data_IF_641958212900
#
_entry.id   IF_641958212900
#
_cell.length_a   1.000
_cell.length_b   1.000
_cell.length_c   1.000
_cell.angle_alpha   90.00
_cell.angle_beta   90.00
_cell.angle_gamma   90.00
#
_symmetry.space_group_name_H-M   'P 1'
#
loop_
_entity.id
_entity.type
_entity.pdbx_description
1 polymer ?
#
# COMPACT_ATOMS: atom_id res chain seq x y z
N UNK A 1 16.32 0.59 -1.61
CA UNK A 1 16.07 1.67 -1.70
C UNK A 1 15.75 2.88 -0.39
N UNK A 2 15.24 3.93 -0.12
CA UNK A 2 15.91 4.75 1.12
C UNK A 2 13.97 4.99 1.43
N UNK A 3 13.88 5.35 2.66
CA UNK A 3 12.49 5.86 3.50
C UNK A 3 12.39 7.12 2.77
N UNK A 4 11.25 7.26 1.96
CA UNK A 4 10.68 8.68 1.60
C UNK A 4 9.70 8.84 2.56
N UNK A 5 9.19 9.50 3.55
CA UNK A 5 8.29 10.25 4.34
C UNK A 5 6.98 10.78 3.71
N UNK A 6 6.85 11.22 2.44
CA UNK A 6 6.38 11.91 1.29
C UNK A 6 5.44 11.20 0.85
N UNK A 7 6.41 10.01 0.66
CA UNK A 7 5.67 8.86 -0.17
C UNK A 7 5.35 7.80 0.53
N UNK A 8 5.50 7.47 1.46
CA UNK A 8 4.86 6.31 2.56
C UNK A 8 3.56 7.62 3.32
N UNK A 9 3.05 8.19 3.55
CA UNK A 9 2.58 9.18 3.68
C UNK A 9 1.27 9.27 2.85
N UNK A 10 1.55 9.50 1.68
CA UNK A 10 0.65 9.55 0.34
C UNK A 10 0.00 8.06 -0.01
N UNK A 11 1.25 7.18 -0.30
CA UNK A 11 0.45 5.64 0.47
C UNK A 11 -0.91 5.87 1.42
N UNK A 12 -0.66 6.17 2.50
CA UNK A 12 -1.00 6.31 3.45
C UNK A 12 -3.04 6.56 3.26
N UNK A 13 -2.40 7.35 2.57
CA UNK A 13 -3.08 8.80 2.49
C UNK A 13 -4.56 7.89 1.45
N UNK A 14 -3.89 7.31 0.14
CA UNK A 14 -4.69 6.87 -0.51
C UNK A 14 -5.55 5.61 -0.18
N UNK A 15 -4.74 4.67 0.57
CA UNK A 15 -5.12 3.79 1.19
C UNK A 15 -6.40 4.02 2.34
N UNK A 16 -6.49 4.96 2.75
CA UNK A 16 -7.57 5.20 3.94
C UNK A 16 -8.55 6.39 3.02
N UNK A 17 -8.66 7.26 1.65
CA UNK A 17 -9.35 7.50 0.99
C UNK A 17 -9.96 6.63 0.31
N UNK A 18 -9.58 5.50 -0.33
CA UNK A 18 -10.19 4.54 -0.91
C UNK A 18 -10.54 2.97 -0.38
N UNK A 19 -10.28 3.44 1.15
CA UNK A 19 -11.01 1.91 2.16
C UNK A 19 -12.45 2.56 1.84
N UNK A 20 -13.83 2.29 1.08
CA UNK A 20 -14.77 2.78 0.99
C UNK A 20 -15.95 1.88 2.22
N UNK A 21 -15.40 0.14 2.29
CA UNK A 21 -15.90 -0.43 3.11
C UNK A 21 -15.38 -0.71 4.38
N UNK A 22 -14.22 0.03 4.89
CA UNK A 22 -12.88 -1.05 6.13
C UNK A 22 -12.80 -2.25 5.72
N UNK A 23 -12.79 -2.75 4.66
CA UNK A 23 -12.49 -3.68 3.99
C UNK A 23 -10.75 -3.79 3.61
N UNK A 24 -10.11 -2.62 3.41
CA UNK A 24 -9.09 -2.44 3.06
C UNK A 24 -8.79 -2.11 1.77
N UNK A 25 -7.31 -2.07 1.12
CA UNK A 25 -7.23 -1.46 -0.51
C UNK A 25 -6.66 -2.94 -0.94
N UNK A 26 -6.94 -3.53 -2.07
CA UNK A 26 -5.83 -4.69 -3.02
C UNK A 26 -4.83 -4.01 -3.43
N UNK A 27 -3.56 -4.93 -3.18
CA UNK A 27 -2.53 -4.10 -4.10
C UNK A 27 -2.91 -4.21 -5.10
N UNK A 28 -3.65 -4.26 -6.22
CA UNK A 28 -3.78 -4.49 -7.60
C UNK A 28 -4.18 -3.03 -8.01
N UNK A 29 -5.20 -2.86 -7.22
CA UNK A 29 -5.60 -1.42 -7.03
C UNK A 29 -5.20 -0.35 -6.23
N UNK A 30 -4.22 -0.50 -5.69
CA UNK A 30 -3.07 0.37 -5.29
C UNK A 30 -1.97 1.10 -6.41
N UNK A 31 -1.56 -0.10 -6.55
CA UNK A 31 -0.61 0.62 -7.64
C UNK A 31 -0.95 1.94 -8.62
N UNK A 32 -2.02 1.35 -9.33
CA UNK A 32 -2.41 2.92 -9.95
C UNK A 32 -2.40 3.73 -9.53
N UNK A 33 -3.52 4.22 -8.49
CA UNK A 33 -3.83 5.29 -7.64
C UNK A 33 -2.29 5.41 -7.23
N UNK A 34 -1.13 5.21 -6.73
CA UNK A 34 0.01 5.94 -6.64
C UNK A 34 0.64 6.35 -7.37
N UNK A 35 0.84 5.52 -8.58
CA UNK A 35 1.14 5.56 -9.64
C UNK A 35 0.53 7.22 -10.64
N UNK A 36 -0.96 7.71 -10.45
CA UNK A 36 -1.85 8.54 -10.93
C UNK A 36 -0.98 9.79 -9.58
N UNK A 37 -1.47 9.33 -8.21
CA UNK A 37 -1.16 10.43 -7.48
C UNK A 37 0.64 11.18 -7.43
N UNK A 38 1.54 9.89 -7.69
CA UNK A 38 3.06 10.53 -8.12
C UNK A 38 3.48 10.52 -9.36
N UNK A 39 3.04 10.71 -10.28
CA UNK A 39 3.30 10.68 -11.61
C UNK A 39 4.26 12.33 -11.71
N UNK A 40 4.26 13.13 -11.40
CA UNK A 40 4.73 14.41 -10.79
C UNK A 40 5.89 14.30 -10.10
N UNK A 41 6.31 13.38 -9.66
CA UNK A 41 7.85 13.51 -8.36
C UNK A 41 8.37 12.77 -9.60
N UNK A 42 9.17 13.55 -10.27
CA UNK A 42 10.10 13.33 -11.59
C UNK A 42 11.12 12.08 -11.20
N UNK A 43 11.24 11.22 -10.32
CA UNK A 43 12.67 10.57 -10.18
C UNK A 43 11.92 9.03 -9.35
N UNK A 44 11.01 8.47 -9.74
CA UNK A 44 10.48 7.32 -8.96
C UNK A 44 11.33 6.44 -8.97
N UNK A 45 11.98 6.16 -10.20
CA UNK A 45 12.43 4.95 -10.54
C UNK A 45 11.31 3.11 -11.06
N UNK A 46 11.64 2.35 -10.40
CA UNK A 46 10.24 1.86 -10.24
C UNK A 46 9.29 1.45 -9.70
N UNK A 47 8.31 2.12 -9.46
CA UNK A 47 7.20 2.54 -9.07
C UNK A 47 6.84 0.96 -8.05
N UNK A 48 6.70 0.32 -8.88
CA UNK A 48 6.22 -1.31 -8.00
C UNK A 48 7.40 -1.34 -6.85
N UNK A 49 8.31 -1.43 -6.86
CA UNK A 49 8.82 -1.76 -5.87
C UNK A 49 9.37 -0.16 -5.20
N UNK A 50 9.04 0.52 -5.42
CA UNK A 50 8.79 2.01 -4.50
C UNK A 50 7.45 1.86 -3.79
N UNK A 51 6.58 1.24 -4.19
CA UNK A 51 5.37 1.30 -2.84
C UNK A 51 5.76 -0.19 -2.32
N UNK A 52 6.08 -1.08 -3.07
CA UNK A 52 5.96 -2.45 -1.88
C UNK A 52 7.25 -1.90 -0.56
N UNK A 53 8.10 -1.52 -0.74
CA UNK A 53 9.26 -0.61 -0.08
C UNK A 53 8.51 0.10 1.18
N UNK A 54 7.53 1.01 0.84
CA UNK A 54 6.82 2.16 1.54
C UNK A 54 6.01 1.33 1.92
N UNK A 55 4.87 0.31 1.59
CA UNK A 55 3.86 -0.68 2.26
C UNK A 55 4.70 -1.55 3.39
N UNK A 56 5.56 -2.07 3.24
CA UNK A 56 6.61 -2.57 4.15
C UNK A 56 6.77 -2.14 5.49
N UNK A 57 7.34 -0.34 5.43
CA UNK A 57 7.91 0.27 6.33
C UNK A 57 6.40 0.70 6.92
N UNK A 58 4.80 1.29 6.36
CA UNK A 58 4.22 1.24 7.16
C UNK A 58 3.46 0.01 7.99
N UNK A 59 3.46 -1.22 7.32
CA UNK A 59 3.25 -2.17 8.24
C UNK A 59 4.10 -2.48 9.15
N UNK A 60 5.67 -2.80 9.32
CA UNK A 60 6.24 -3.02 10.57
C UNK A 60 6.07 -1.29 11.33
N UNK A 61 6.01 -0.48 11.16
CA UNK A 61 5.44 0.57 12.09
C UNK A 61 4.03 0.55 12.31
N UNK A 62 3.26 -0.61 12.27
CA UNK A 62 2.17 -0.41 12.54
C UNK A 62 0.71 0.44 11.95
N UNK A 63 1.47 1.01 10.87
CA UNK A 63 0.52 2.24 10.34
C UNK A 63 -0.67 1.00 9.83
N UNK A 64 -0.21 0.06 8.99
CA UNK A 64 -1.54 -0.42 7.97
C UNK A 64 -1.28 -1.91 9.05
N UNK A 65 -2.07 -2.69 8.44
CA UNK A 65 -2.32 -4.56 8.26
C UNK A 65 -2.13 -4.74 7.01
N UNK A 66 -1.89 -5.93 6.65
CA UNK A 66 -1.69 -6.76 5.46
C UNK A 66 -2.51 -7.95 6.08
N UNK A 67 -3.85 -8.61 4.74
CA UNK A 67 -3.92 -9.68 5.22
C UNK A 67 -3.55 -10.23 3.58
N UNK A 68 -2.50 -11.50 3.66
CA UNK A 68 -2.52 -12.20 2.71
C UNK A 68 -3.55 -13.25 2.56
N UNK A 69 -3.70 -13.17 0.89
CA UNK A 69 -4.86 -14.14 0.64
C UNK A 69 -4.11 -16.02 0.90
N UNK A 70 -4.86 -16.66 1.79
CA UNK A 70 -4.45 -18.08 1.44
C UNK A 70 -4.73 -18.97 0.36
N UNK A 71 -3.60 -18.58 -0.75
CA UNK A 71 -4.22 -19.72 -1.78
C UNK A 71 -3.88 -20.82 -1.64
N UNK A 72 -4.94 -21.88 -1.69
CA UNK A 72 -4.95 -23.30 -1.82
C UNK A 72 -4.76 -24.45 -3.01
N UNK A 73 -4.72 -23.86 -3.64
CA UNK A 73 -4.25 -23.96 -5.35
C UNK A 73 -2.30 -23.90 -5.80
N UNK A 74 -1.94 -24.83 -5.59
CA UNK A 74 -0.86 -24.99 -6.36
C UNK A 74 -0.82 -24.78 -7.85
N UNK A 75 -1.46 -23.52 -8.89
CA UNK A 75 -1.54 -23.26 -10.21
C UNK A 75 -1.55 -22.18 -10.43
N UNK A 76 -1.28 -21.31 -9.29
CA UNK A 76 -1.74 -19.77 -9.80
C UNK A 76 -0.18 -19.05 -10.28
N UNK A 77 -0.40 -18.21 -11.47
CA UNK A 77 1.26 -17.80 -11.99
C UNK A 77 2.01 -16.81 -10.57
N UNK A 78 3.04 -16.45 -10.22
CA UNK A 78 3.73 -15.79 -8.88
C UNK A 78 3.27 -14.39 -9.28
N UNK A 79 2.89 -13.95 -10.37
CA UNK A 79 1.96 -12.20 -10.20
C UNK A 79 0.69 -12.58 -9.77
N UNK A 80 -0.09 -13.37 -9.81
CA UNK A 80 -1.47 -13.75 -9.01
C UNK A 80 -1.53 -13.68 -7.52
N UNK A 81 -0.09 -14.06 -7.06
CA UNK A 81 0.10 -14.82 -5.50
C UNK A 81 -0.38 -13.38 -4.72
N UNK A 82 -0.01 -12.10 -5.37
CA UNK A 82 0.15 -10.88 -4.30
C UNK A 82 -0.99 -10.14 -4.58
N UNK A 83 -1.57 -10.44 -6.52
CA UNK A 83 -3.27 -9.71 -6.58
C UNK A 83 -4.42 -9.79 -5.53
N UNK A 84 -4.60 -10.51 -4.61
CA UNK A 84 -5.51 -10.85 -3.59
C UNK A 84 -4.78 -10.42 -2.33
N UNK A 85 -3.46 -9.39 -2.02
CA UNK A 85 -2.93 -8.74 -1.10
C UNK A 85 -4.02 -7.89 -0.48
N UNK A 86 -4.54 -7.65 0.35
CA UNK A 86 -5.10 -6.08 0.74
C UNK A 86 -4.48 -5.93 1.88
N UNK A 87 -4.52 -4.20 2.18
CA UNK A 87 -3.89 -3.54 2.82
C UNK A 87 -5.10 -2.45 4.13
N UNK A 88 -4.97 -2.51 5.36
CA UNK A 88 -6.22 -1.85 5.79
C UNK A 88 -5.34 -0.72 6.59
N UNK A 89 -6.21 0.53 6.90
CA UNK A 89 -5.39 1.46 7.83
C UNK A 89 -5.80 0.48 9.43
N UNK A 90 -4.36 0.98 10.36
CA UNK A 90 -5.17 0.83 11.57
C UNK A 90 -5.45 2.11 12.65
N UNK A 91 -5.82 2.14 13.74
CA UNK A 91 -5.70 3.30 14.50
C UNK A 91 -5.02 4.34 14.43
N UNK A 92 -3.40 3.67 14.48
CA UNK A 92 -2.53 4.85 14.73
C UNK A 92 -2.30 5.17 13.23
N UNK A 93 -2.33 4.43 11.89
CA UNK A 93 -2.36 5.29 11.15
C UNK A 93 -3.51 6.49 10.62
N UNK A 94 -4.75 6.23 11.07
CA UNK A 94 -5.51 7.28 11.19
C UNK A 94 -5.09 8.42 11.78
N UNK A 95 -4.95 8.15 13.45
CA UNK A 95 -3.93 9.33 14.07
C UNK A 95 -3.33 9.96 13.57
N UNK A 96 -2.11 9.27 13.02
CA UNK A 96 -0.94 10.07 12.16
C UNK A 96 -1.34 10.98 10.94
N UNK A 97 -2.49 10.24 10.24
CA UNK A 97 -2.98 11.44 8.96
C UNK A 97 -4.12 12.73 9.71
N UNK A 98 -4.63 12.11 10.69
CA UNK A 98 -5.14 13.79 11.39
C UNK A 98 -4.33 14.55 12.14
N UNK A 99 -2.98 13.46 12.89
CA UNK A 99 -1.98 14.87 13.71
C UNK A 99 -1.35 15.81 12.61
N UNK A 100 -1.83 17.03 12.61
CA UNK A 100 -1.24 18.61 12.03
C UNK A 100 0.35 18.58 11.94
#
# INVERSE_FOLDING_TARGET
MQRNLAIAKKILELIVTHDHDGSGVYRADLYPLVERALYNVADLGDTAATVDYHLYLLIDAGFLNITEAEIENEEDDEDDLFASDYFSPTWAGHDYLDSK
#
